data_IF_679813244684
#
_entry.id   IF_679813244684
#
_cell.length_a   1.000
_cell.length_b   1.000
_cell.length_c   1.000
_cell.angle_alpha   90.00
_cell.angle_beta   90.00
_cell.angle_gamma   90.00
#
_symmetry.space_group_name_H-M   'P 1'
#
loop_
_entity.id
_entity.type
_entity.pdbx_description
1 polymer ?
#
# COMPACT_ATOMS: atom_id res chain seq x y z
N UNK A 1 14.47 -12.97 -12.45
CA UNK A 1 13.88 -11.80 -12.10
C UNK A 1 12.74 -11.86 -10.73
N UNK A 2 12.80 -10.23 -10.09
CA UNK A 2 12.46 -10.07 -8.85
C UNK A 2 10.97 -11.01 -8.30
N UNK A 3 10.70 -10.83 -7.21
CA UNK A 3 9.00 -11.62 -7.23
C UNK A 3 8.50 -10.16 -6.77
N UNK A 4 7.24 -10.16 -6.74
CA UNK A 4 6.46 -8.62 -7.05
C UNK A 4 6.39 -8.33 -5.48
N UNK A 5 7.58 -8.39 -4.75
CA UNK A 5 7.95 -7.38 -3.19
C UNK A 5 7.51 -6.24 -3.57
N UNK A 6 7.72 -5.61 -4.76
CA UNK A 6 7.90 -4.21 -4.65
C UNK A 6 6.90 -3.70 -5.80
N UNK A 7 6.15 -4.92 -6.34
CA UNK A 7 4.64 -4.97 -7.69
C UNK A 7 3.30 -3.78 -6.07
N UNK A 8 3.14 -4.27 -5.13
CA UNK A 8 2.52 -3.42 -4.37
C UNK A 8 2.27 -2.48 -3.93
N UNK A 9 3.92 -2.25 -3.67
CA UNK A 9 4.72 -0.79 -3.63
C UNK A 9 4.46 0.15 -4.49
N UNK A 10 4.74 -0.64 -5.51
CA UNK A 10 4.51 0.33 -6.81
C UNK A 10 3.39 0.78 -7.82
N UNK A 11 2.59 -0.25 -7.30
CA UNK A 11 0.53 0.01 -7.01
C UNK A 11 0.66 1.05 -6.71
N UNK A 12 0.83 0.94 -5.10
CA UNK A 12 0.44 2.17 -4.24
C UNK A 12 1.00 3.35 -4.71
N UNK A 13 1.96 3.22 -5.25
CA UNK A 13 2.50 4.91 -5.58
C UNK A 13 1.46 5.66 -5.98
N UNK A 14 0.72 4.68 -6.99
CA UNK A 14 -0.73 5.50 -8.11
C UNK A 14 -1.79 6.14 -7.09
N UNK A 15 -1.82 5.35 -5.71
CA UNK A 15 -2.75 5.69 -5.09
C UNK A 15 -3.08 7.09 -4.34
N UNK A 16 -3.52 8.00 -4.16
CA UNK A 16 -3.36 9.18 -3.40
C UNK A 16 -2.86 8.74 -1.50
N UNK A 17 -2.37 9.74 -1.44
CA UNK A 17 -1.85 9.04 -0.30
C UNK A 17 -2.66 9.18 1.29
N UNK A 18 -4.20 10.18 1.02
CA UNK A 18 -4.94 9.94 1.88
C UNK A 18 -5.47 8.97 1.62
N UNK A 19 -6.16 7.89 0.18
CA UNK A 19 -6.92 6.69 0.58
C UNK A 19 -5.65 5.87 1.44
N UNK A 20 -4.31 6.10 0.96
CA UNK A 20 -3.11 4.97 1.70
C UNK A 20 -3.37 5.39 3.39
N UNK A 21 -3.67 6.83 3.87
CA UNK A 21 -3.34 6.41 4.81
C UNK A 21 -4.51 5.95 6.03
N UNK A 22 -5.75 6.15 4.85
CA UNK A 22 -7.02 5.59 5.39
C UNK A 22 -6.91 4.22 5.65
N UNK A 23 -6.49 3.63 4.69
CA UNK A 23 -6.11 2.27 4.75
C UNK A 23 -5.23 1.39 5.57
N UNK A 24 -4.66 2.27 6.46
CA UNK A 24 -3.64 1.79 7.33
C UNK A 24 -4.30 2.48 8.50
N UNK A 25 -5.35 3.01 8.58
CA UNK A 25 -6.09 2.98 10.01
C UNK A 25 -7.78 1.63 10.03
N UNK A 26 -7.95 2.10 8.78
CA UNK A 26 -9.31 1.45 8.76
C UNK A 26 -9.26 -0.06 8.07
N UNK A 27 -9.59 -1.04 8.23
CA UNK A 27 -9.94 -2.58 7.90
C UNK A 27 -10.22 -2.52 6.72
N UNK A 28 -11.45 -1.68 6.54
CA UNK A 28 -12.40 -1.97 5.56
C UNK A 28 -11.80 -1.01 4.74
N UNK A 29 -11.28 -0.22 5.13
CA UNK A 29 -10.20 0.56 3.92
C UNK A 29 -9.47 -0.04 2.78
N UNK A 30 -8.81 -0.79 4.23
CA UNK A 30 -7.60 -1.78 4.04
C UNK A 30 -8.13 -2.63 2.86
N UNK A 31 -8.81 -3.67 2.90
CA UNK A 31 -9.74 -4.62 1.88
C UNK A 31 -10.06 -4.13 0.80
N UNK A 32 -10.83 -3.28 0.58
CA UNK A 32 -10.88 -2.17 -0.28
C UNK A 32 -10.14 -1.82 -1.29
N UNK A 33 -8.72 -1.29 -0.92
CA UNK A 33 -7.60 -1.09 -1.56
C UNK A 33 -6.99 -1.99 -1.44
N UNK A 34 -6.89 -3.40 -0.71
CA UNK A 34 -5.95 -4.37 -1.51
C UNK A 34 -7.16 -5.22 -2.96
N UNK A 35 -8.63 -5.27 -2.72
CA UNK A 35 -8.61 -5.72 -3.99
C UNK A 35 -8.43 -5.08 -5.50
N UNK A 36 -8.96 -3.33 -4.86
CA UNK A 36 -8.57 -2.57 -6.57
C UNK A 36 -7.46 -2.72 -6.65
N UNK A 37 -6.57 -3.23 -6.36
CA UNK A 37 -4.54 -3.59 -6.51
C UNK A 37 -4.75 -4.59 -6.87
N UNK A 38 -5.26 -5.53 -6.35
CA UNK A 38 -5.25 -7.14 -6.59
C UNK A 38 -4.18 -8.11 -6.00
N UNK A 39 -3.97 -7.52 -4.55
CA UNK A 39 -2.48 -7.81 -4.24
C UNK A 39 -3.55 -8.42 -2.69
N UNK A 40 -2.11 -9.03 -2.15
CA UNK A 40 -2.63 -9.72 -0.76
C UNK A 40 -2.33 -8.44 -0.25
N UNK A 41 -3.79 -9.09 1.05
CA UNK A 41 -3.65 -8.10 2.52
C UNK A 41 -2.58 -7.92 2.98
N UNK A 42 -1.88 -9.08 2.83
CA UNK A 42 -0.37 -8.59 4.34
C UNK A 42 0.58 -8.06 3.44
N UNK A 43 0.67 -8.24 1.85
CA UNK A 43 1.29 -7.10 0.68
C UNK A 43 1.90 -5.86 1.35
N UNK A 44 -0.33 -5.59 0.85
CA UNK A 44 -0.08 -4.24 0.74
C UNK A 44 0.19 -3.53 2.21
N UNK A 45 -0.33 -4.38 3.30
CA UNK A 45 -0.23 -3.51 4.86
C UNK A 45 0.96 -3.64 4.67
N UNK A 46 2.17 -4.54 4.55
CA UNK A 46 3.45 -3.58 4.62
C UNK A 46 4.17 -3.02 3.65
N UNK A 47 3.12 -2.90 2.34
CA UNK A 47 3.84 -1.39 1.71
C UNK A 47 3.69 -0.63 2.01
N UNK A 48 1.88 -0.35 2.59
CA UNK A 48 1.78 1.10 3.31
C UNK A 48 2.16 1.43 4.41
N UNK A 49 2.78 0.67 5.31
CA UNK A 49 3.61 0.85 6.56
C UNK A 49 4.96 1.42 6.02
N UNK A 50 5.39 1.01 4.88
CA UNK A 50 6.82 1.08 3.93
C UNK A 50 6.94 2.66 3.61
N UNK A 51 5.58 2.70 2.49
CA UNK A 51 5.28 4.09 2.59
C UNK A 51 4.91 5.30 3.16
N UNK A 52 3.99 4.79 4.30
CA UNK A 52 3.68 6.10 5.03
C UNK A 52 5.28 6.82 6.01
N UNK A 53 6.02 5.42 6.35
CA UNK A 53 6.64 5.57 7.27
C UNK A 53 8.17 6.28 6.45
N UNK A 54 8.26 6.11 5.48
CA UNK A 54 9.03 7.01 4.74
C UNK A 54 9.14 8.08 4.67
N UNK A 55 10.73 9.08 5.02
CA UNK A 55 10.46 10.54 4.97
C UNK A 55 10.99 11.00 3.83
N UNK A 56 9.96 11.55 3.15
CA UNK A 56 9.73 11.91 2.03
C UNK A 56 11.25 13.26 1.61
N UNK A 57 12.12 13.02 1.69
CA UNK A 57 12.72 13.31 2.04
C UNK A 57 13.81 14.22 1.56
N UNK A 58 13.84 14.44 1.27
CA UNK A 58 14.35 14.86 0.64
C UNK A 58 14.72 15.60 0.20
#
# INVERSE_FOLDING_TARGET
>A
MLPDLDGAYRLLLAVSLEWAKAAQRDETELDDLAQWLEVDREALRRSLARRIAQPTAR
#
